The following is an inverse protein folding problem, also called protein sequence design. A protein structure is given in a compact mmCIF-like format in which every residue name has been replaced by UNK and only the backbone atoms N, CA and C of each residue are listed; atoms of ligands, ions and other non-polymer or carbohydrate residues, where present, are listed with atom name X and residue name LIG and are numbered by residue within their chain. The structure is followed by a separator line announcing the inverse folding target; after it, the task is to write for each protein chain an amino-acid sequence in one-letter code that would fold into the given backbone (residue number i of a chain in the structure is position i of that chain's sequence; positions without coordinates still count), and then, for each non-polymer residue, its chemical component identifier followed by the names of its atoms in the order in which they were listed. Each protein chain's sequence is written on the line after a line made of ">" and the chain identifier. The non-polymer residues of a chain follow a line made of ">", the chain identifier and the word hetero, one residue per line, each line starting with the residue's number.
data_IF_167485258703
#
_entry.id   IF_167485258703
#
_cell.length_a   1.000
_cell.length_b   1.000
_cell.length_c   1.000
_cell.angle_alpha   90.00
_cell.angle_beta   90.00
_cell.angle_gamma   90.00
#
_symmetry.space_group_name_H-M   'P 1'
#
loop_
_entity.id
_entity.type
_entity.pdbx_description
1 polymer ?
#
# COMPACT_ATOMS: atom_id res chain seq x y z
N UNK A 1 10.51 -19.32 40.69
CA UNK A 1 10.11 -19.54 39.15
C UNK A 1 11.28 -18.96 38.21
N UNK A 2 11.58 -18.28 38.17
CA UNK A 2 12.41 -17.46 36.76
C UNK A 2 14.00 -18.29 37.29
N UNK A 3 14.67 -18.75 38.18
CA UNK A 3 15.87 -19.44 38.81
C UNK A 3 15.48 -20.86 37.92
N UNK A 4 14.34 -21.52 38.02
CA UNK A 4 13.76 -22.91 37.68
C UNK A 4 13.68 -22.89 36.03
N UNK A 5 13.33 -21.54 35.57
CA UNK A 5 13.38 -22.04 34.07
C UNK A 5 14.69 -21.95 33.41
N UNK A 6 15.33 -20.65 34.15
CA UNK A 6 16.71 -20.59 33.46
C UNK A 6 17.86 -21.51 33.36
N UNK A 7 17.71 -22.41 35.02
CA UNK A 7 18.23 -23.47 35.26
C UNK A 7 17.93 -24.35 34.19
N UNK A 8 16.52 -24.68 34.12
CA UNK A 8 16.13 -25.93 33.07
C UNK A 8 16.80 -25.62 31.32
N UNK A 9 16.35 -24.39 31.30
CA UNK A 9 16.80 -24.16 30.01
C UNK A 9 18.23 -24.46 29.85
N UNK A 10 18.91 -23.79 30.49
CA UNK A 10 20.37 -23.86 30.40
C UNK A 10 20.65 -25.51 30.19
N UNK A 11 20.85 -26.66 31.50
CA UNK A 11 21.23 -27.70 31.47
C UNK A 11 20.39 -28.08 29.96
N UNK A 12 19.31 -28.01 29.46
CA UNK A 12 18.70 -29.09 28.65
C UNK A 12 19.27 -28.42 27.15
N UNK A 13 19.99 -27.47 27.20
CA UNK A 13 20.79 -26.71 25.97
C UNK A 13 21.65 -27.23 26.03
N UNK A 14 22.28 -28.02 26.77
CA UNK A 14 23.81 -28.97 26.42
C UNK A 14 23.51 -30.02 26.82
N UNK A 15 22.28 -30.85 26.41
CA UNK A 15 22.07 -32.01 26.08
C UNK A 15 21.99 -32.33 24.64
N UNK A 16 23.03 -33.53 24.72
CA UNK A 16 22.94 -33.77 22.94
C UNK A 16 22.56 -34.31 22.13
N UNK A 17 20.32 -34.99 23.12
CA UNK A 17 19.51 -34.98 22.37
C UNK A 17 18.57 -33.75 23.18
N UNK A 18 17.90 -33.58 21.97
CA UNK A 18 16.79 -32.24 21.91
C UNK A 18 15.45 -33.02 21.27
N UNK A 19 14.30 -33.07 22.15
CA UNK A 19 13.13 -32.62 22.43
C UNK A 19 12.55 -31.76 22.62
N UNK A 20 11.21 -31.45 22.09
CA UNK A 20 10.46 -30.37 22.57
C UNK A 20 9.42 -30.52 24.07
N UNK A 21 9.57 -32.11 24.13
CA UNK A 21 9.16 -32.37 25.37
C UNK A 21 10.02 -32.36 26.95
N UNK A 22 11.27 -31.79 26.47
CA UNK A 22 11.90 -31.41 27.99
C UNK A 22 11.90 -30.50 28.54
N UNK A 23 11.21 -29.31 27.35
CA UNK A 23 10.47 -27.87 28.27
C UNK A 23 8.93 -28.04 28.39
N UNK A 24 8.70 -28.86 27.98
CA UNK A 24 6.91 -28.76 27.83
C UNK A 24 6.63 -28.65 29.85
N UNK A 25 7.42 -29.18 31.17
CA UNK A 25 7.36 -28.68 32.44
C UNK A 25 7.71 -27.51 32.20
N UNK A 26 8.53 -26.60 31.74
CA UNK A 26 8.20 -24.85 32.36
C UNK A 26 7.48 -24.05 31.26
N UNK A 27 6.51 -24.95 30.65
CA UNK A 27 5.54 -24.24 29.39
C UNK A 27 4.43 -23.54 30.61
N UNK A 28 3.85 -23.50 31.69
CA UNK A 28 2.81 -23.49 32.48
C UNK A 28 3.35 -22.21 33.43
N UNK A 29 4.76 -21.88 33.98
CA UNK A 29 5.68 -20.79 34.64
C UNK A 29 5.95 -19.97 33.49
N UNK A 30 6.24 -20.51 32.27
CA UNK A 30 6.19 -19.05 31.19
C UNK A 30 5.08 -18.61 31.10
N UNK A 31 4.08 -19.05 30.29
CA UNK A 31 2.92 -18.72 31.00
C UNK A 31 2.03 -17.69 31.95
N UNK A 32 2.65 -17.41 33.16
CA UNK A 32 2.40 -17.02 34.47
C UNK A 32 3.37 -15.64 34.13
N UNK A 33 4.44 -15.75 33.75
CA UNK A 33 5.03 -14.86 33.29
C UNK A 33 4.79 -13.74 32.18
N UNK A 34 4.26 -14.62 31.28
CA UNK A 34 3.64 -13.53 30.11
C UNK A 34 2.35 -13.19 30.36
N UNK A 35 1.45 -13.71 30.99
CA UNK A 35 0.47 -13.21 31.21
C UNK A 35 0.29 -11.90 32.51
N UNK A 36 1.37 -12.16 33.46
CA UNK A 36 2.00 -10.94 34.48
C UNK A 36 2.58 -9.91 33.68
N UNK A 37 3.37 -10.11 32.00
CA UNK A 37 3.79 -9.01 31.66
C UNK A 37 2.06 -8.31 31.17
N UNK A 38 1.80 -8.56 30.59
CA UNK A 38 0.74 -8.75 29.19
C UNK A 38 -0.54 -7.58 30.49
N UNK A 39 -0.91 -7.73 31.87
CA UNK A 39 -0.94 -7.23 32.58
C UNK A 39 -0.93 -5.67 33.19
N UNK A 40 0.85 -5.74 33.25
CA UNK A 40 1.23 -5.15 33.35
C UNK A 40 1.65 -3.90 32.66
N UNK A 41 1.85 -4.26 31.50
CA UNK A 41 1.18 -3.77 30.09
C UNK A 41 0.25 -2.74 30.13
N UNK A 42 -1.10 -3.47 30.24
CA UNK A 42 -2.28 -3.41 29.89
C UNK A 42 -2.61 -2.08 30.97
N UNK A 43 -2.10 -1.91 32.17
CA UNK A 43 -2.15 -0.92 33.75
C UNK A 43 -1.13 0.31 33.47
N UNK A 44 -0.35 0.23 33.06
CA UNK A 44 0.46 0.88 32.26
C UNK A 44 -0.43 2.26 31.78
N UNK A 45 -0.64 3.30 32.48
CA UNK A 45 -1.42 4.33 31.60
C UNK A 45 -0.36 5.28 30.99
N UNK A 46 0.72 5.21 31.31
CA UNK A 46 1.91 6.32 30.75
C UNK A 46 2.11 5.26 29.28
N UNK A 47 1.76 4.13 28.74
CA UNK A 47 2.85 3.24 27.97
C UNK A 47 1.58 3.32 26.73
N UNK A 48 0.28 3.29 27.32
CA UNK A 48 -0.92 3.58 26.48
C UNK A 48 -0.42 4.72 25.26
N UNK A 49 0.17 5.82 25.35
CA UNK A 49 0.77 6.69 24.69
C UNK A 49 1.87 7.17 23.85
N UNK A 50 2.28 5.93 24.16
CA UNK A 50 3.80 5.67 23.41
C UNK A 50 4.06 4.82 23.42
N UNK A 51 3.20 4.01 22.34
CA UNK A 51 3.72 2.85 21.34
C UNK A 51 3.30 3.38 20.08
N UNK A 52 4.32 3.59 19.48
CA UNK A 52 4.60 4.06 17.76
C UNK A 52 4.91 2.40 17.66
N UNK A 53 4.57 1.49 17.56
CA UNK A 53 4.92 0.37 16.93
C UNK A 53 5.95 0.54 15.94
N UNK A 54 7.43 0.04 16.32
CA UNK A 54 8.42 0.15 15.21
C UNK A 54 7.65 -0.71 13.65
N UNK A 55 6.24 -0.96 13.64
CA UNK A 55 6.18 -2.07 12.60
C UNK A 55 6.09 -0.91 11.75
N UNK A 56 6.05 -1.65 10.30
CA UNK A 56 5.26 -1.00 8.83
C UNK A 56 4.07 -1.19 9.01
N UNK A 57 3.37 0.06 9.34
CA UNK A 57 2.06 -0.32 9.31
C UNK A 57 1.30 0.45 8.18
N UNK A 58 1.86 1.54 7.79
CA UNK A 58 1.23 2.75 7.09
C UNK A 58 0.17 2.24 5.88
N UNK A 59 0.19 0.35 5.51
CA UNK A 59 -0.44 -0.13 4.20
C UNK A 59 -1.65 -0.33 4.99
N UNK A 60 -1.66 -0.20 6.31
CA UNK A 60 -2.93 -1.02 7.31
C UNK A 60 -3.58 0.20 7.67
N UNK A 61 -2.80 0.90 7.77
CA UNK A 61 -3.38 2.62 8.25
C UNK A 61 -4.35 3.14 7.56
N UNK A 62 -3.71 3.48 6.40
CA UNK A 62 -4.59 3.66 5.17
C UNK A 62 -5.84 3.43 4.68
N UNK A 63 -5.84 2.27 4.97
CA UNK A 63 -6.97 1.28 4.50
C UNK A 63 -8.08 1.77 6.36
N UNK A 64 -7.42 2.08 7.24
CA UNK A 64 -8.47 2.25 8.31
C UNK A 64 -8.95 4.10 7.77
N UNK A 65 -7.68 4.65 7.19
CA UNK A 65 -8.26 6.10 7.28
C UNK A 65 -9.37 6.24 6.21
N UNK A 66 -9.35 5.20 5.07
CA UNK A 66 -10.36 5.79 4.21
C UNK A 66 -11.84 4.85 4.50
N UNK A 67 -11.63 4.15 4.97
CA UNK A 67 -12.85 3.22 6.11
C UNK A 67 -13.77 4.28 6.71
N UNK A 68 -12.75 5.13 7.32
CA UNK A 68 -13.45 6.58 8.35
C UNK A 68 -14.20 7.82 7.35
N UNK A 69 -13.84 7.58 6.17
CA UNK A 69 -14.35 8.77 5.33
C UNK A 69 -15.63 8.83 5.07
N UNK A 70 -16.31 9.88 5.46
CA UNK A 70 -17.89 9.85 5.63
C UNK A 70 -18.57 9.23 4.43
N UNK A 71 -19.38 8.88 4.25
CA UNK A 71 -20.58 7.93 3.09
C UNK A 71 -20.77 9.45 1.71
N UNK A 72 -20.80 10.45 2.41
CA UNK A 72 -21.35 11.92 1.20
C UNK A 72 -20.37 11.99 0.84
N UNK A 73 -19.11 11.69 1.10
CA UNK A 73 -17.89 12.06 0.14
C UNK A 73 -18.11 10.80 -0.68
N UNK A 74 -18.17 9.64 -0.28
CA UNK A 74 -17.49 8.45 -0.58
C UNK A 74 -18.63 8.24 -2.16
N UNK A 75 -19.83 8.20 -2.23
CA UNK A 75 -20.71 8.22 -3.03
C UNK A 75 -20.65 9.14 -4.82
N UNK A 76 -19.78 10.21 -4.59
CA UNK A 76 -19.45 10.92 -5.83
C UNK A 76 -18.08 10.61 -6.11
N UNK A 77 -17.01 9.70 -5.63
CA UNK A 77 -15.84 9.80 -5.31
C UNK A 77 -15.38 8.28 -5.43
N UNK A 78 -13.63 8.82 -6.45
CA UNK A 78 -13.23 7.73 -6.79
C UNK A 78 -11.60 7.67 -5.63
N UNK A 79 -10.70 6.08 -5.88
CA UNK A 79 -10.17 6.35 -5.11
C UNK A 79 -9.20 5.66 -5.56
N UNK A 80 -7.56 6.20 -6.32
CA UNK A 80 -6.52 5.11 -7.01
C UNK A 80 -5.35 5.33 -6.29
N UNK A 81 -4.68 3.93 -6.02
CA UNK A 81 -3.42 3.34 -5.64
C UNK A 81 -2.44 3.16 -6.89
N UNK A 82 -1.50 4.42 -6.39
CA UNK A 82 -0.41 4.59 -7.29
C UNK A 82 0.72 3.97 -6.21
N UNK A 83 0.67 2.33 -6.07
CA UNK A 83 1.43 1.82 -5.19
C UNK A 83 2.16 0.40 -5.71
N UNK A 84 2.62 -0.17 -5.70
CA UNK A 84 3.45 -1.33 -6.34
C UNK A 84 1.59 -2.43 -5.83
N UNK A 85 1.45 -3.57 -6.57
CA UNK A 85 0.41 -4.64 -6.55
C UNK A 85 1.04 -4.68 -4.78
N UNK A 86 -0.24 -5.42 -4.13
CA UNK A 86 -0.63 -6.00 -2.87
C UNK A 86 0.23 -5.41 -1.71
N UNK A 87 0.62 -4.17 -1.81
CA UNK A 87 1.19 -3.21 -0.99
C UNK A 87 -0.15 -2.70 0.16
N UNK A 88 -1.27 -2.90 -0.23
CA UNK A 88 -2.62 -2.85 0.95
C UNK A 88 -3.19 -3.90 0.54
N UNK A 89 -3.49 -4.33 2.08
CA UNK A 89 -4.58 -5.33 1.68
C UNK A 89 -5.68 -4.99 1.58
N UNK A 90 -6.41 -3.84 0.66
CA UNK A 90 -7.67 -3.70 0.24
C UNK A 90 -8.46 -4.18 0.33
N UNK A 91 -9.67 -4.87 0.11
CA UNK A 91 -11.20 -5.39 0.16
C UNK A 91 -11.29 -6.44 1.68
N UNK A 92 -9.85 -6.81 2.12
CA UNK A 92 -9.80 -7.68 3.08
C UNK A 92 -9.75 -6.44 4.40
N UNK A 93 -9.91 -5.26 4.47
CA UNK A 93 -9.91 -4.49 5.59
C UNK A 93 -10.93 -3.36 5.75
N UNK A 94 -11.14 -3.15 4.04
CA UNK A 94 -12.19 -2.22 3.41
C UNK A 94 -13.29 -3.08 3.00
N UNK A 95 -14.51 -2.93 4.25
CA UNK A 95 -15.55 -3.81 3.66
C UNK A 95 -16.77 -2.00 3.66
N UNK A 96 -16.19 -1.23 2.29
CA UNK A 96 -17.23 -0.79 1.83
C UNK A 96 -17.87 -0.76 0.79
N UNK A 97 -19.09 -0.66 1.01
CA UNK A 97 -20.33 -0.83 -0.44
C UNK A 97 -20.41 0.46 -1.35
N UNK A 98 -20.19 1.54 -0.90
CA UNK A 98 -19.93 2.88 -1.41
C UNK A 98 -18.25 2.86 -2.22
N UNK A 99 -17.39 1.97 -2.01
CA UNK A 99 -15.90 1.69 -2.87
C UNK A 99 -16.23 0.04 -3.39
N UNK A 100 -17.08 -0.51 -3.29
CA UNK A 100 -17.26 -1.45 -3.90
C UNK A 100 -16.92 -1.46 -5.70
N UNK A 101 -16.84 -2.33 -6.34
CA UNK A 101 -16.19 -2.63 -8.20
C UNK A 101 -15.58 -1.37 -8.40
N UNK A 102 -15.63 -0.31 -9.00
CA UNK A 102 -14.06 0.10 -10.23
C UNK A 102 -14.28 1.44 -9.62
N UNK A 103 -14.90 1.84 -8.20
CA UNK A 103 -14.31 3.48 -7.41
C UNK A 103 -13.21 3.36 -6.88
N UNK A 104 -12.47 2.02 -6.59
CA UNK A 104 -11.57 1.89 -6.04
C UNK A 104 -10.31 0.85 -6.85
N UNK A 105 -9.46 1.53 -7.65
CA UNK A 105 -8.72 0.61 -8.17
C UNK A 105 -7.02 0.78 -8.21
N UNK A 106 -6.52 0.00 -8.67
CA UNK A 106 -4.92 -0.45 -8.20
C UNK A 106 -4.33 -0.68 -9.26
N UNK A 107 -3.13 -0.53 -9.33
CA UNK A 107 -2.35 -0.73 -10.48
C UNK A 107 -2.25 -2.47 -10.43
N UNK A 108 -2.41 -2.77 -12.30
CA UNK A 108 -2.27 -4.69 -11.95
C UNK A 108 -0.86 -5.01 -11.99
N UNK A 109 -0.69 -6.36 -11.86
CA UNK A 109 0.42 -6.64 -12.14
C UNK A 109 0.17 -8.76 -12.15
N UNK A 110 -0.49 -8.76 -13.07
CA UNK A 110 -1.05 -9.90 -14.02
C UNK A 110 0.73 -10.61 -13.87
N UNK A 111 0.76 -12.06 -13.87
CA UNK A 111 1.79 -12.58 -14.03
C UNK A 111 1.84 -12.56 -15.52
N UNK A 112 3.39 -13.20 -16.60
CA UNK A 112 2.78 -13.33 -17.56
C UNK A 112 2.79 -14.96 -18.18
N UNK A 113 1.17 -14.89 -19.24
CA UNK A 113 0.45 -15.79 -19.36
C UNK A 113 0.48 -16.22 -20.88
N UNK A 114 0.25 -17.06 -20.82
CA UNK A 114 0.29 -17.91 -22.12
C UNK A 114 1.70 -17.74 -23.43
N UNK A 115 2.56 -18.08 -22.80
CA UNK A 115 4.26 -18.42 -22.76
C UNK A 115 5.11 -16.58 -23.42
N UNK A 116 4.31 -15.69 -22.68
CA UNK A 116 4.98 -14.25 -22.80
C UNK A 116 6.57 -14.38 -22.58
N UNK A 117 7.49 -13.45 -23.48
CA UNK A 117 8.72 -13.84 -23.00
C UNK A 117 9.03 -13.00 -21.74
N UNK A 118 9.65 -13.93 -20.80
CA UNK A 118 10.09 -13.11 -20.01
C UNK A 118 11.11 -12.23 -19.72
N UNK A 119 11.79 -12.23 -20.92
CA UNK A 119 13.06 -11.42 -20.63
C UNK A 119 12.43 -9.94 -21.11
N UNK A 120 11.00 -9.59 -21.53
CA UNK A 120 10.49 -8.48 -22.42
C UNK A 120 9.52 -7.85 -21.40
N UNK A 121 8.72 -9.25 -20.39
CA UNK A 121 7.50 -8.75 -19.88
C UNK A 121 7.68 -7.68 -18.96
N UNK A 122 6.60 -6.77 -19.32
CA UNK A 122 6.51 -5.81 -18.21
C UNK A 122 5.07 -5.88 -17.92
N UNK A 123 4.69 -5.69 -16.05
CA UNK A 123 3.27 -5.71 -15.74
C UNK A 123 2.90 -3.97 -16.06
N UNK A 124 1.73 -3.46 -15.82
CA UNK A 124 1.39 -2.35 -15.79
C UNK A 124 1.93 -1.31 -14.79
N UNK A 125 2.40 -2.28 -13.32
CA UNK A 125 3.38 -1.90 -12.49
C UNK A 125 4.56 -1.40 -12.38
N UNK A 126 5.44 -2.36 -13.52
CA UNK A 126 6.65 -2.15 -14.08
C UNK A 126 6.23 -0.90 -14.76
N UNK A 127 5.57 -0.64 -15.52
CA UNK A 127 5.51 0.39 -16.45
C UNK A 127 5.21 1.94 -15.94
N UNK A 128 4.64 1.65 -15.03
CA UNK A 128 4.26 3.10 -14.09
C UNK A 128 5.66 3.30 -13.63
N UNK A 129 6.58 2.58 -12.76
CA UNK A 129 7.37 2.73 -11.83
C UNK A 129 8.77 2.90 -12.83
N UNK A 130 8.58 2.62 -14.11
CA UNK A 130 10.48 2.99 -14.82
C UNK A 130 9.72 4.11 -14.95
N UNK A 131 8.87 5.41 -15.52
CA UNK A 131 8.91 6.62 -15.57
C UNK A 131 7.64 7.03 -15.26
N UNK A 132 6.95 7.19 -13.96
CA UNK A 132 5.64 7.53 -13.39
C UNK A 132 5.27 9.10 -14.30
N UNK A 133 6.44 9.68 -13.81
CA UNK A 133 5.62 11.30 -14.62
C UNK A 133 5.35 11.20 -16.19
N UNK A 134 5.62 10.18 -16.61
CA UNK A 134 5.62 9.98 -17.80
C UNK A 134 4.57 9.42 -18.33
N UNK A 135 4.37 8.16 -17.09
CA UNK A 135 3.11 7.12 -17.31
C UNK A 135 1.99 8.24 -16.98
N UNK A 136 1.67 9.05 -16.10
CA UNK A 136 0.71 10.12 -15.47
C UNK A 136 0.03 10.54 -16.50
N UNK A 137 1.30 11.66 -17.61
CA UNK A 137 0.99 11.86 -19.29
C UNK A 137 0.59 11.42 -19.84
N UNK A 138 0.58 10.43 -20.26
CA UNK A 138 0.31 9.50 -20.98
C UNK A 138 -0.86 9.08 -21.01
N UNK A 139 -1.52 8.42 -19.62
CA UNK A 139 -2.59 7.39 -19.36
C UNK A 139 -3.71 7.98 -18.93
N UNK A 140 -3.35 9.90 -18.40
CA UNK A 140 -4.53 10.25 -17.14
C UNK A 140 -4.75 11.96 -18.49
N UNK A 141 -5.84 12.07 -18.34
CA UNK A 141 -6.57 13.24 -18.85
C UNK A 141 -5.31 14.99 -18.31
N UNK A 142 -5.47 15.84 -19.53
CA UNK A 142 -4.75 16.57 -19.16
C UNK A 142 -5.21 17.85 -17.91
N UNK A 143 -6.00 17.29 -17.46
CA UNK A 143 -6.56 18.18 -16.40
C UNK A 143 -8.08 17.37 -15.51
N UNK A 144 -7.82 17.44 -14.59
CA UNK A 144 -8.64 17.12 -13.89
C UNK A 144 -10.37 16.87 -13.97
N UNK A 145 -11.29 16.04 -14.57
CA UNK A 145 -12.72 16.56 -14.02
C UNK A 145 -12.90 15.91 -12.80
N UNK A 146 -13.53 17.61 -11.99
CA UNK A 146 -14.38 17.73 -10.89
C UNK A 146 -15.10 16.07 -10.49
N UNK A 147 -15.85 16.10 -11.50
CA UNK A 147 -17.39 14.69 -11.76
C UNK A 147 -16.41 13.27 -11.14
N UNK A 148 -15.52 13.13 -10.92
CA UNK A 148 -14.64 12.22 -10.45
C UNK A 148 -14.82 10.72 -11.48
N UNK A 149 -15.58 11.03 -12.90
CA UNK A 149 -16.07 9.82 -13.50
C UNK A 149 -15.02 8.32 -13.05
N UNK A 150 -15.18 6.99 -13.14
CA UNK A 150 -14.79 6.35 -13.11
C UNK A 150 -14.14 5.62 -14.50
N UNK A 151 -12.58 5.25 -14.07
CA UNK A 151 -11.52 5.20 -14.90
C UNK A 151 -12.33 4.32 -16.24
N UNK A 152 -11.95 4.42 -17.25
CA UNK A 152 -12.09 2.86 -17.78
C UNK A 152 -11.45 1.78 -18.02
N UNK A 153 -10.50 1.92 -17.96
CA UNK A 153 -9.62 0.86 -17.99
C UNK A 153 -8.24 0.85 -17.16
N UNK A 154 -8.46 0.80 -15.86
CA UNK A 154 -7.27 1.72 -14.37
C UNK A 154 -6.13 0.33 -14.14
N UNK A 155 -7.05 -0.99 -14.73
CA UNK A 155 -5.89 -2.17 -14.69
C UNK A 155 -6.03 -3.12 -15.57
N UNK A 156 -5.10 -3.66 -15.68
CA UNK A 156 -4.93 -5.05 -16.16
C UNK A 156 -6.24 -6.32 -15.83
N UNK A 157 -6.69 -7.10 -16.84
CA UNK A 157 -7.46 -8.08 -16.49
C UNK A 157 -7.21 -9.13 -15.64
N UNK A 158 -7.43 -9.56 -14.63
CA UNK A 158 -7.14 -10.62 -13.82
C UNK A 158 -7.62 -12.27 -14.37
N UNK A 159 -6.19 -12.92 -15.07
CA UNK A 159 -6.58 -14.09 -15.41
C UNK A 159 -6.10 -13.94 -17.28
N UNK A 160 -5.99 -12.50 -17.81
CA UNK A 160 -6.02 -12.98 -18.98
C UNK A 160 -4.55 -12.34 -19.35
N UNK A 161 -4.25 -12.73 -20.13
CA UNK A 161 -2.47 -12.10 -20.92
C UNK A 161 -2.33 -10.72 -20.59
N UNK A 162 -1.33 -10.32 -20.41
CA UNK A 162 -1.06 -9.11 -20.51
C UNK A 162 -0.83 -8.59 -22.02
N UNK A 163 -1.67 -7.11 -21.41
CA UNK A 163 -2.12 -6.54 -23.04
C UNK A 163 -0.82 -5.97 -23.56
N UNK A 164 -1.27 -6.20 -24.98
CA UNK A 164 -0.04 -5.66 -25.79
C UNK A 164 0.08 -4.23 -26.08
N UNK A 165 1.24 -3.63 -25.88
CA UNK A 165 1.33 -2.64 -26.39
C UNK A 165 1.30 -2.21 -27.71
N UNK A 166 0.43 -1.41 -28.28
CA UNK A 166 0.18 -0.92 -29.71
C UNK A 166 0.95 0.77 -29.91
N UNK A 167 1.06 1.05 -30.86
CA UNK A 167 1.22 2.28 -32.09
C UNK A 167 0.23 3.38 -31.67
N UNK A 168 1.24 4.25 -30.82
CA UNK A 168 -0.04 5.60 -30.66
C UNK A 168 0.50 6.65 -31.44
N UNK A 169 -0.33 7.03 -32.97
CA UNK A 169 0.54 8.19 -32.98
C UNK A 169 0.46 9.78 -32.53
N UNK A 170 -0.62 9.56 -31.35
CA UNK A 170 -0.71 11.03 -31.05
C UNK A 170 1.09 11.47 -29.87
N UNK A 171 1.27 9.82 -29.41
CA UNK A 171 2.33 10.35 -28.39
C UNK A 171 3.98 9.64 -29.39
N UNK A 172 3.78 9.41 -30.79
CA UNK A 172 4.64 9.15 -31.48
C UNK A 172 5.66 7.50 -30.43
N UNK A 173 4.65 6.81 -30.18
CA UNK A 173 5.60 5.73 -29.35
C UNK A 173 4.38 4.59 -29.19
N UNK A 174 4.83 3.12 -28.58
CA UNK A 174 4.22 2.07 -28.39
C UNK A 174 3.98 2.12 -27.06
N UNK A 175 2.35 2.35 -26.81
CA UNK A 175 1.88 2.15 -25.35
C UNK A 175 0.73 1.36 -25.04
N UNK A 176 0.56 0.90 -23.84
CA UNK A 176 -0.51 0.06 -23.54
C UNK A 176 -1.50 0.71 -23.36
N UNK A 177 -3.02 -0.40 -23.50
CA UNK A 177 -4.39 0.44 -23.40
C UNK A 177 -4.84 0.87 -22.14
N UNK A 178 -4.52 0.98 -21.06
CA UNK A 178 -4.74 1.39 -19.87
C UNK A 178 -5.39 2.98 -20.08
N UNK A 179 -6.19 3.44 -19.73
CA UNK A 179 -6.84 4.31 -19.60
C UNK A 179 -7.52 4.69 -17.71
N UNK A 180 -6.96 5.73 -17.70
CA UNK A 180 -7.12 6.23 -16.18
C UNK A 180 -7.84 7.81 -16.30
N UNK A 181 -8.82 7.97 -15.36
CA UNK A 181 -9.27 9.07 -15.16
C UNK A 181 -8.91 9.26 -13.67
N UNK A 182 -8.57 11.11 -13.37
CA UNK A 182 -8.34 11.50 -11.95
C UNK A 182 -8.84 11.29 -10.90
N UNK A 183 -8.47 10.63 -9.83
CA UNK A 183 -9.25 10.07 -8.99
C UNK A 183 -9.13 11.15 -7.53
N UNK A 184 -10.23 10.90 -6.76
CA UNK A 184 -10.61 12.20 -5.56
C UNK A 184 -9.24 12.15 -4.83
N UNK A 185 -9.33 10.90 -4.63
CA UNK A 185 -7.90 10.56 -3.88
C UNK A 185 -7.23 9.14 -4.49
N UNK A 186 -5.76 10.15 -4.33
CA UNK A 186 -4.40 9.25 -4.72
C UNK A 186 -3.77 8.76 -3.78
N UNK A 187 -3.39 7.23 -3.15
CA UNK A 187 -2.31 6.83 -2.41
C UNK A 187 -1.06 6.13 -2.94
N UNK A 188 -0.16 6.75 -2.36
CA UNK A 188 0.91 6.41 -3.35
C UNK A 188 2.28 6.46 -1.65
N UNK A 189 3.46 5.56 -2.05
CA UNK A 189 4.23 5.73 -0.56
C UNK A 189 5.95 7.22 -1.36
N UNK A 190 6.00 7.66 -0.12
CA UNK A 190 6.61 8.72 0.17
C UNK A 190 8.03 8.75 -1.32
N UNK A 191 8.45 7.52 -1.46
CA UNK A 191 9.38 7.41 -2.34
C UNK A 191 9.03 8.30 -4.00
N UNK A 192 8.10 7.89 -4.07
CA UNK A 192 6.92 8.27 -5.12
C UNK A 192 7.52 9.57 -5.67
N UNK A 193 6.74 10.50 -4.67
CA UNK A 193 7.18 11.65 -4.96
C UNK A 193 8.76 12.51 -5.06
N UNK A 194 9.32 11.82 -4.53
CA UNK A 194 11.09 12.02 -4.79
C UNK A 194 11.39 12.01 -6.04
N UNK A 195 10.80 11.10 -7.25
CA UNK A 195 11.12 10.69 -8.72
C UNK A 195 10.87 12.25 -9.19
N UNK A 196 11.24 12.36 -10.45
CA UNK A 196 11.55 13.46 -10.89
C UNK A 196 10.24 14.25 -11.59
N UNK A 197 9.94 15.42 -11.19
CA UNK A 197 8.84 15.98 -11.24
C UNK A 197 7.20 15.61 -10.86
N UNK A 198 7.28 14.33 -10.41
CA UNK A 198 6.12 13.60 -10.24
C UNK A 198 5.31 14.63 -9.26
N UNK A 199 5.94 14.68 -7.97
CA UNK A 199 5.12 15.96 -7.21
C UNK A 199 4.16 17.15 -7.46
N UNK A 200 5.11 17.70 -8.43
CA UNK A 200 5.10 19.24 -9.24
C UNK A 200 3.84 18.76 -9.79
N UNK A 201 3.69 17.22 -10.57
CA UNK A 201 3.05 17.07 -11.36
C UNK A 201 1.19 17.56 -10.87
N UNK A 202 1.17 16.26 -9.54
CA UNK A 202 0.20 16.51 -9.04
C UNK A 202 -0.16 17.52 -8.37
N UNK A 203 1.05 18.04 -7.55
CA UNK A 203 0.74 19.63 -7.30
C UNK A 203 -0.41 20.49 -8.20
N UNK A 204 0.07 20.49 -9.65
CA UNK A 204 -0.30 21.23 -11.01
C UNK A 204 -1.70 20.97 -11.30
N UNK A 205 -1.80 19.49 -11.28
CA UNK A 205 -3.66 19.51 -10.81
C UNK A 205 -4.19 19.67 -10.09
N UNK A 206 -4.13 19.91 -8.81
CA UNK A 206 -4.47 20.48 -7.83
C UNK A 206 -4.14 19.43 -6.69
N UNK A 207 -3.64 18.36 -6.25
CA UNK A 207 -3.40 17.33 -5.32
C UNK A 207 -2.76 18.29 -4.59
N UNK A 208 -3.10 18.03 -2.84
CA UNK A 208 -2.32 18.13 -1.71
C UNK A 208 -2.15 17.37 -0.99
N UNK A 209 -1.62 16.96 -0.12
CA UNK A 209 -1.50 15.71 0.82
C UNK A 209 -2.12 16.13 1.79
N UNK A 210 -3.29 14.90 2.49
CA UNK A 210 -4.00 15.39 3.32
C UNK A 210 -3.86 14.53 4.92
N UNK A 211 -3.49 13.32 4.72
CA UNK A 211 -2.54 12.33 5.45
C UNK A 211 -1.86 11.76 5.18
N UNK A 212 -0.84 10.89 6.43
CA UNK A 212 0.22 10.48 6.22
C UNK A 212 0.85 9.75 7.46
N UNK A 213 1.62 8.04 7.07
CA UNK A 213 1.54 7.59 7.96
C UNK A 213 2.97 6.26 7.75
N UNK A 214 3.55 6.24 8.82
CA UNK A 214 4.58 5.39 8.71
C UNK A 214 5.79 6.64 8.80
N UNK A 215 7.66 5.84 8.80
CA UNK A 215 8.04 6.85 8.09
C UNK A 215 9.13 6.32 6.96
N UNK A 216 9.88 8.02 6.83
CA UNK A 216 10.51 8.33 5.20
C UNK A 216 11.47 6.99 4.95
N UNK A 217 11.87 6.46 6.07
CA UNK A 217 13.46 5.46 5.48
C UNK A 217 12.63 3.92 5.39
N UNK A 218 10.91 3.44 5.88
CA UNK A 218 10.41 2.28 5.94
C UNK A 218 10.29 2.00 4.92
N UNK A 219 10.14 0.52 4.76
CA UNK A 219 10.35 -0.07 2.89
C UNK A 219 11.21 -0.29 2.19
N UNK A 220 11.06 -0.82 1.17
CA UNK A 220 12.41 -1.03 0.08
C UNK A 220 11.93 -1.08 -1.08
N UNK A 221 12.49 -0.57 -2.11
CA UNK A 221 12.42 -0.42 -4.14
C UNK A 221 11.32 0.61 -3.92
N UNK A 222 10.13 0.64 -4.60
CA UNK A 222 8.84 0.98 -4.90
C UNK A 222 8.29 1.17 -3.84
N UNK A 223 8.20 0.34 -2.79
CA UNK A 223 7.34 0.73 -1.41
C UNK A 223 8.30 1.41 -0.13
N UNK A 224 9.35 2.19 -0.70
CA UNK A 224 9.90 2.81 0.77
C UNK A 224 9.06 4.63 0.72
N UNK A 225 9.17 4.48 2.22
CA UNK A 225 8.74 5.84 2.20
C UNK A 225 7.13 5.91 3.31
N UNK A 226 7.10 6.84 4.09
CA UNK A 226 5.76 7.08 4.22
C UNK A 226 4.34 6.59 3.44
N UNK A 227 3.48 6.04 4.24
CA UNK A 227 2.17 6.03 3.01
C UNK A 227 1.67 7.11 3.19
N UNK A 228 1.52 7.73 1.86
CA UNK A 228 0.34 9.33 2.35
C UNK A 228 -0.51 9.38 1.38
N UNK A 229 -1.70 9.68 1.43
CA UNK A 229 -2.87 10.14 0.86
C UNK A 229 -3.21 11.60 0.58
N UNK A 230 -2.94 11.89 -0.76
CA UNK A 230 -3.35 13.11 -1.60
C UNK A 230 -4.64 13.23 -2.25
N UNK A 231 -5.06 14.28 -2.02
CA UNK A 231 -6.72 14.49 -2.20
C UNK A 231 -6.32 15.60 -3.40
N UNK A 232 -7.48 15.63 -4.03
CA UNK A 232 -7.99 16.86 -4.98
C UNK A 232 -8.71 17.70 -4.56
N UNK A 233 -8.48 19.28 -4.36
CA UNK A 233 -8.93 20.41 -3.53
C UNK A 233 -8.98 21.55 -4.81
N UNK A 234 -8.68 21.47 -5.80
CA UNK A 234 -9.05 22.69 -7.01
C UNK A 234 -7.29 22.92 -7.73
N UNK A 235 -7.07 23.54 -9.05
CA UNK A 235 -5.69 23.82 -9.36
C UNK A 235 -5.50 25.30 -8.53
N UNK A 236 -4.36 25.32 -8.35
CA UNK A 236 -4.14 26.72 -7.67
C UNK A 236 -3.98 27.80 -8.82
N UNK A 237 -5.17 28.86 -8.43
CA UNK A 237 -5.26 29.91 -10.10
C UNK A 237 -3.91 30.51 -9.75
N UNK A 238 -3.52 30.09 -11.41
CA UNK A 238 -2.29 30.78 -11.91
C UNK A 238 -2.56 32.34 -12.23
N UNK A 239 -2.21 33.36 -11.32
CA UNK A 239 -1.85 34.68 -11.54
C UNK A 239 -1.36 35.03 -12.43
#
# INVERSE_FOLDING_TARGET
>A
MFRAITWTILIYSFAGHKEWRFIHPILPLLHVFAAKSLVDLSTDTRMSRKKKTTHWNGPIEVMHYIRQLPRHDLNQTTIGFLVPCHSTPGQSHLHRRDLAGERMWQLGCEPPLQHQNLATYKDQTDVFFDNPKEYLLTYFPSQVDPSFPLSPFPSSIPGQPASLPYFSQRFNKSIYPWKHEWPQYLILFGDLLQQDGVQVLLEGQGYGEVWKAGREWEGEGKRKGAVRVWKWASPPQTN
#
